data_IF_023487781268
#
_entry.id   IF_023487781268
#
_cell.length_a   1.000
_cell.length_b   1.000
_cell.length_c   1.000
_cell.angle_alpha   90.00
_cell.angle_beta   90.00
_cell.angle_gamma   90.00
#
_symmetry.space_group_name_H-M   'P 1'
#
loop_
_entity.id
_entity.type
_entity.pdbx_description
1 polymer ?
#
# COMPACT_ATOMS: atom_id res chain seq x y z
N UNK A 1 -2.19 18.09 -20.15
CA UNK A 1 -3.31 17.54 -19.31
C UNK A 1 -2.76 16.60 -18.21
N UNK A 2 -3.33 16.65 -17.36
CA UNK A 2 -3.23 16.03 -15.95
C UNK A 2 -3.10 14.56 -16.62
N UNK A 3 -2.03 13.29 -15.71
CA UNK A 3 -2.41 12.08 -16.05
C UNK A 3 -4.00 11.72 -15.38
N UNK A 4 -3.70 11.97 -14.24
CA UNK A 4 -5.07 11.52 -13.22
C UNK A 4 -6.08 11.62 -13.66
N UNK A 5 -6.26 12.70 -14.28
CA UNK A 5 -7.96 13.24 -15.00
C UNK A 5 -8.16 12.12 -16.29
N UNK A 6 -7.52 11.47 -16.66
CA UNK A 6 -7.60 10.22 -17.92
C UNK A 6 -8.23 8.77 -17.14
N UNK A 7 -7.72 8.72 -15.89
CA UNK A 7 -7.94 7.47 -15.10
C UNK A 7 -9.51 7.26 -15.39
N UNK A 8 -10.05 5.72 -15.71
CA UNK A 8 -11.67 5.29 -15.97
C UNK A 8 -12.40 6.22 -14.72
N UNK A 9 -13.67 6.54 -14.90
CA UNK A 9 -14.40 6.27 -13.30
C UNK A 9 -14.12 4.80 -12.76
N UNK A 10 -14.23 4.95 -11.64
CA UNK A 10 -13.99 3.63 -10.67
C UNK A 10 -12.73 2.81 -10.86
N UNK A 11 -11.88 3.20 -11.37
CA UNK A 11 -10.72 3.05 -10.77
C UNK A 11 -10.52 2.63 -9.64
N UNK A 12 -9.75 1.69 -9.34
CA UNK A 12 -8.56 1.30 -7.67
C UNK A 12 -7.54 2.27 -7.84
N UNK A 13 -7.28 3.45 -6.75
CA UNK A 13 -6.24 4.22 -6.65
C UNK A 13 -5.09 3.74 -5.94
N UNK A 14 -3.71 3.11 -6.36
CA UNK A 14 -2.76 2.52 -5.65
C UNK A 14 -1.41 3.95 -5.29
N UNK A 15 -1.52 3.55 -3.84
CA UNK A 15 -0.06 4.68 -3.53
C UNK A 15 0.81 3.36 -3.02
N UNK A 16 1.96 3.53 -3.52
CA UNK A 16 3.30 2.18 -3.12
C UNK A 16 4.29 3.04 -2.36
N UNK A 17 4.06 3.08 -1.12
CA UNK A 17 5.32 3.61 -0.13
C UNK A 17 6.35 2.18 0.00
N UNK A 18 7.60 2.51 -0.25
CA UNK A 18 8.55 1.59 0.22
C UNK A 18 10.35 2.01 0.43
N UNK A 19 10.61 0.98 0.99
CA UNK A 19 11.94 1.33 1.32
C UNK A 19 13.01 1.60 0.63
N UNK A 20 12.95 0.31 -0.31
CA UNK A 20 13.51 0.14 -1.28
C UNK A 20 12.84 0.63 -2.87
N UNK A 21 13.96 1.41 -3.34
CA UNK A 21 13.12 2.00 -4.96
C UNK A 21 13.00 0.91 -5.50
N UNK A 22 13.33 -0.39 -5.90
CA UNK A 22 13.54 -1.55 -7.05
C UNK A 22 12.38 -1.74 -6.38
N UNK A 23 11.37 -1.77 -5.28
CA UNK A 23 10.10 -2.18 -5.11
C UNK A 23 9.29 -1.92 -6.40
N UNK A 24 8.59 -0.40 -5.65
CA UNK A 24 8.08 0.13 -6.56
C UNK A 24 8.15 0.13 -7.92
N UNK A 25 9.19 -0.16 -8.61
CA UNK A 25 9.67 0.11 -9.57
C UNK A 25 9.66 -1.03 -10.66
N UNK A 26 9.70 -2.09 -9.49
CA UNK A 26 9.23 -3.44 -9.98
C UNK A 26 7.72 -3.98 -10.03
N UNK A 27 7.21 -3.66 -8.44
CA UNK A 27 5.52 -3.64 -8.47
C UNK A 27 4.17 -3.06 -9.37
N UNK A 28 5.02 -1.10 -9.58
CA UNK A 28 3.89 -0.61 -10.01
C UNK A 28 3.74 -1.17 -11.17
N UNK A 29 4.49 -1.40 -12.57
CA UNK A 29 3.90 -1.97 -13.43
C UNK A 29 2.94 -2.85 -13.74
N UNK A 30 3.51 -3.99 -12.41
CA UNK A 30 2.98 -5.76 -12.42
C UNK A 30 1.12 -4.88 -12.34
N UNK A 31 0.91 -4.27 -11.30
CA UNK A 31 -0.41 -3.67 -10.34
C UNK A 31 -1.27 -2.85 -11.61
N UNK A 32 -0.34 -2.01 -12.51
CA UNK A 32 -1.07 -1.43 -13.55
C UNK A 32 -1.52 -1.98 -14.80
N UNK A 33 -0.94 -3.40 -14.81
CA UNK A 33 -1.18 -4.27 -15.89
C UNK A 33 -2.82 -4.90 -15.79
N UNK A 34 -2.83 -4.59 -14.27
CA UNK A 34 -4.45 -4.47 -14.17
C UNK A 34 -5.28 -3.66 -14.61
N UNK A 35 -6.27 -3.69 -15.40
CA UNK A 35 -7.35 -2.69 -15.26
C UNK A 35 -8.09 -1.75 -14.90
N UNK A 36 -8.64 -2.13 -13.79
CA UNK A 36 -8.64 -1.24 -12.36
C UNK A 36 -8.42 -1.05 -11.49
N UNK A 37 -6.90 -0.90 -11.83
CA UNK A 37 -5.91 -0.26 -10.98
C UNK A 37 -5.14 1.11 -11.78
N UNK A 38 -5.03 2.31 -10.89
CA UNK A 38 -4.35 2.70 -11.37
C UNK A 38 -3.33 3.72 -10.22
N UNK A 39 -1.55 3.74 -10.96
CA UNK A 39 -0.62 3.82 -9.65
C UNK A 39 -0.72 4.88 -9.59
N UNK A 40 -1.07 5.62 -8.50
CA UNK A 40 -0.91 7.50 -8.78
C UNK A 40 -0.21 7.92 -7.57
N UNK A 41 0.90 7.25 -7.37
CA UNK A 41 2.29 7.41 -6.90
C UNK A 41 2.92 6.90 -6.37
N UNK A 42 4.18 6.86 -5.74
CA UNK A 42 5.48 5.73 -5.53
C UNK A 42 6.51 6.99 -4.46
N UNK A 43 6.36 6.80 -3.25
CA UNK A 43 6.86 7.09 -2.44
C UNK A 43 7.95 6.43 -1.47
N UNK A 44 8.89 7.10 -0.95
CA UNK A 44 9.85 6.56 -0.56
C UNK A 44 8.57 6.39 1.27
N UNK A 45 9.22 4.92 2.28
CA UNK A 45 8.65 4.79 3.42
C UNK A 45 9.22 5.43 4.60
N UNK A 46 9.12 6.93 4.43
CA UNK A 46 9.36 7.47 5.29
C UNK A 46 8.32 8.46 5.98
N UNK A 47 8.53 9.40 7.38
CA UNK A 47 7.72 9.79 7.86
C UNK A 47 7.34 11.24 6.93
N UNK A 48 8.51 11.71 5.86
CA UNK A 48 8.42 13.12 5.50
C UNK A 48 7.04 12.57 3.94
N UNK A 49 7.38 12.16 3.92
CA UNK A 49 6.49 11.29 2.38
C UNK A 49 4.91 11.45 2.89
N UNK A 50 4.94 11.07 3.94
CA UNK A 50 3.40 10.43 4.25
C UNK A 50 2.14 11.71 4.05
N UNK A 51 2.36 13.25 3.91
CA UNK A 51 2.01 14.17 3.65
C UNK A 51 0.87 13.83 1.98
N UNK A 52 2.63 13.91 0.91
CA UNK A 52 2.37 13.84 -0.24
C UNK A 52 1.66 12.25 -0.53
N UNK A 53 1.88 11.32 -0.03
CA UNK A 53 0.96 10.51 0.05
C UNK A 53 -0.37 10.42 -0.03
N UNK A 54 -0.72 10.69 1.44
CA UNK A 54 -1.91 11.50 1.62
C UNK A 54 -2.72 12.09 0.24
N UNK A 55 -1.95 12.99 -0.14
CA UNK A 55 -2.54 14.13 -0.93
C UNK A 55 -2.61 13.65 -2.41
N UNK A 56 -1.71 12.42 -2.70
CA UNK A 56 -2.46 11.80 -3.74
C UNK A 56 -3.44 11.15 -4.18
N UNK A 57 -4.40 10.75 -3.06
CA UNK A 57 -5.79 10.65 -2.73
C UNK A 57 -5.90 8.77 -3.48
N UNK A 58 -5.06 8.16 -2.38
CA UNK A 58 -5.85 6.45 -2.76
C UNK A 58 -6.59 6.05 -2.07
N UNK A 59 -6.77 5.08 -2.84
CA UNK A 59 -7.89 3.99 -2.35
C UNK A 59 -7.22 2.74 -1.12
N UNK A 60 -5.54 2.65 -1.97
CA UNK A 60 -4.93 1.23 -1.67
C UNK A 60 -3.78 2.34 -1.01
N UNK A 61 -3.13 1.59 -0.37
CA UNK A 61 -1.89 2.15 0.01
C UNK A 61 -0.91 1.10 0.51
N UNK A 62 0.05 0.72 0.04
CA UNK A 62 0.95 -0.28 0.13
C UNK A 62 2.12 -0.25 0.57
N UNK A 63 2.24 -0.50 1.87
CA UNK A 63 3.69 -0.06 2.51
C UNK A 63 4.79 -1.79 2.03
N UNK A 64 5.89 -1.41 1.47
CA UNK A 64 6.64 -2.31 0.99
C UNK A 64 7.62 -2.01 1.95
N UNK A 65 8.32 -3.04 2.94
CA UNK A 65 9.20 -2.68 3.48
C UNK A 65 9.96 -4.18 3.68
N UNK A 66 11.34 -3.96 4.52
CA UNK A 66 12.12 -5.21 4.60
C UNK A 66 11.75 -6.10 5.93
N UNK A 67 11.03 -5.47 7.33
CA UNK A 67 10.80 -6.00 8.20
C UNK A 67 9.68 -4.85 8.50
N UNK A 68 8.94 -5.60 9.46
CA UNK A 68 7.70 -4.80 10.44
C UNK A 68 8.65 -4.09 11.20
N UNK A 69 8.85 -3.16 11.53
CA UNK A 69 9.50 -2.39 13.29
C UNK A 69 8.84 -1.28 13.48
N UNK A 70 9.08 -0.95 15.24
CA UNK A 70 8.37 0.09 15.27
C UNK A 70 8.35 1.67 14.54
N UNK A 71 9.68 1.76 14.01
CA UNK A 71 10.09 3.01 12.89
C UNK A 71 8.33 2.90 11.73
N UNK A 72 9.01 1.61 11.35
CA UNK A 72 7.50 1.86 10.08
C UNK A 72 6.50 2.00 10.38
N UNK A 73 5.89 0.89 11.48
CA UNK A 73 4.91 1.15 12.03
C UNK A 73 4.13 2.52 12.31
N UNK A 74 5.05 3.50 12.38
CA UNK A 74 4.37 4.57 13.09
C UNK A 74 4.51 5.30 11.77
N UNK A 75 4.84 5.00 10.59
CA UNK A 75 4.40 5.68 9.10
C UNK A 75 2.85 4.78 8.85
N UNK A 76 3.01 3.65 9.12
CA UNK A 76 1.37 2.88 9.00
C UNK A 76 0.83 3.51 9.71
N UNK A 77 0.89 4.07 10.58
CA UNK A 77 -0.22 4.48 11.70
C UNK A 77 -0.50 6.15 11.08
N UNK A 78 0.67 6.99 11.10
CA UNK A 78 0.18 8.31 10.24
C UNK A 78 -0.78 8.45 8.88
N UNK A 79 -0.11 7.63 7.94
CA UNK A 79 -1.18 6.67 6.81
C UNK A 79 -2.27 6.64 7.57
N UNK A 80 -2.44 5.48 7.90
CA UNK A 80 -4.20 5.75 8.48
C UNK A 80 -5.07 6.19 8.81
N UNK A 81 -4.27 7.38 10.29
CA UNK A 81 -4.65 8.20 10.87
C UNK A 81 -5.06 9.55 9.93
N UNK A 82 -4.81 9.87 8.77
CA UNK A 82 -4.80 10.48 7.83
C UNK A 82 -5.60 10.60 6.94
N UNK A 83 -5.88 9.11 6.41
CA UNK A 83 -6.96 8.30 5.59
C UNK A 83 -7.45 7.15 5.96
N UNK A 84 -8.27 7.33 6.75
CA UNK A 84 -8.96 6.56 7.46
C UNK A 84 -9.97 5.59 6.63
N UNK A 85 -10.39 5.68 5.93
CA UNK A 85 -10.82 4.86 4.51
C UNK A 85 -9.97 4.06 3.77
N UNK A 86 -8.67 4.17 3.62
CA UNK A 86 -7.82 4.02 2.68
C UNK A 86 -7.64 2.54 3.00
N UNK A 87 -7.46 1.57 2.34
CA UNK A 87 -6.78 -0.09 2.71
C UNK A 87 -5.58 0.53 2.75
N UNK A 88 -5.22 -0.14 3.81
CA UNK A 88 -3.66 0.00 4.25
C UNK A 88 -3.05 -1.75 3.84
N UNK A 89 -2.18 -2.24 3.48
CA UNK A 89 -1.52 -3.21 3.06
C UNK A 89 -0.13 -3.08 3.14
N UNK A 90 0.56 -3.69 4.31
CA UNK A 90 1.95 -3.91 4.52
C UNK A 90 2.40 -4.93 4.13
N UNK A 91 3.43 -5.40 2.84
CA UNK A 91 4.01 -6.03 2.28
C UNK A 91 5.48 -6.24 2.75
N UNK A 92 5.72 -6.96 4.04
CA UNK A 92 7.40 -7.06 4.15
C UNK A 92 7.85 -8.27 3.57
N UNK A 93 9.18 -8.26 3.22
CA UNK A 93 9.90 -9.49 2.63
C UNK A 93 9.76 -10.26 4.09
N UNK A 94 9.95 -9.99 5.27
CA UNK A 94 10.10 -11.35 6.35
C UNK A 94 8.96 -10.96 7.44
N UNK A 95 8.75 -11.95 7.97
CA UNK A 95 7.96 -11.51 8.99
C UNK A 95 8.21 -12.50 10.24
N UNK A 96 9.01 -12.26 11.16
CA UNK A 96 9.40 -12.98 12.50
C UNK A 96 8.76 -13.71 13.05
N UNK A 97 8.01 -13.06 13.53
CA UNK A 97 6.60 -13.55 14.85
C UNK A 97 5.31 -13.41 14.46
N UNK A 98 4.30 -13.69 15.34
CA UNK A 98 2.99 -13.03 15.57
C UNK A 98 2.90 -11.92 16.09
N UNK A 99 3.61 -11.45 16.71
CA UNK A 99 3.46 -10.16 17.32
C UNK A 99 3.90 -8.94 16.18
N UNK A 100 5.12 -9.12 15.33
CA UNK A 100 4.71 -8.08 14.37
C UNK A 100 3.60 -8.31 13.42
N UNK A 101 2.78 -9.01 13.28
CA UNK A 101 1.32 -9.00 12.36
C UNK A 101 0.66 -8.42 13.65
N UNK A 102 0.32 -8.12 14.84
CA UNK A 102 0.14 -7.73 15.94
C UNK A 102 0.00 -6.28 15.89
N UNK A 103 1.31 -5.84 15.79
CA UNK A 103 2.14 -4.78 15.85
C UNK A 103 1.06 -3.87 14.78
N UNK A 104 1.56 -4.43 13.53
CA UNK A 104 1.21 -4.46 11.78
C UNK A 104 -0.69 -3.55 12.00
N UNK A 105 -0.90 -4.32 12.74
CA UNK A 105 -2.84 -4.33 12.80
C UNK A 105 -2.86 -3.05 13.62
N UNK A 106 -2.27 -3.37 15.14
CA UNK A 106 -2.37 -1.93 15.94
C UNK A 106 -2.25 -0.52 15.35
N UNK A 107 -1.27 -0.82 14.48
CA UNK A 107 -0.84 0.81 13.81
C UNK A 107 -1.58 0.96 12.58
N UNK A 108 -2.90 0.07 12.10
CA UNK A 108 -3.90 0.15 11.55
C UNK A 108 -4.04 -0.63 10.20
N UNK A 109 -2.71 -1.26 9.96
CA UNK A 109 -2.71 -1.99 9.04
C UNK A 109 -3.96 -2.93 8.88
N UNK A 110 -4.92 -3.39 7.23
CA UNK A 110 -6.01 -3.71 7.34
C UNK A 110 -5.60 -5.49 7.09
N UNK A 111 -4.33 -5.42 6.64
CA UNK A 111 -3.49 -6.72 6.01
C UNK A 111 -2.33 -6.91 5.90
N UNK A 112 -1.76 -8.07 6.38
CA UNK A 112 0.25 -8.18 6.27
C UNK A 112 -0.22 -9.57 5.16
N UNK A 113 0.63 -9.14 4.44
CA UNK A 113 0.88 -10.03 3.33
C UNK A 113 2.63 -10.01 3.15
N UNK A 114 3.34 -10.96 2.74
CA UNK A 114 4.42 -11.57 2.63
C UNK A 114 5.17 -11.07 0.89
N UNK A 115 5.92 -10.13 0.30
CA UNK A 115 6.18 -10.00 -0.65
C UNK A 115 6.28 -10.49 -1.46
N UNK A 116 6.80 -11.90 -1.48
CA UNK A 116 6.96 -13.05 -2.10
C UNK A 116 5.63 -13.75 -3.09
N UNK A 117 4.73 -13.09 -2.15
CA UNK A 117 3.07 -13.38 -3.05
C UNK A 117 3.43 -12.86 -4.68
N UNK A 118 2.71 -13.75 -5.16
CA UNK A 118 2.57 -13.69 -6.40
C UNK A 118 1.60 -12.31 -7.36
N UNK A 119 2.07 -11.67 -8.11
CA UNK A 119 0.76 -10.76 -8.64
C UNK A 119 -0.13 -11.15 -8.76
N UNK A 120 -1.24 -11.71 -9.57
CA UNK A 120 -2.12 -12.21 -9.50
C UNK A 120 -2.80 -12.47 -8.27
N UNK A 121 -2.34 -13.01 -7.46
CA UNK A 121 -2.77 -13.61 -5.76
C UNK A 121 -2.66 -11.94 -4.89
N UNK A 122 -2.16 -11.25 -5.64
CA UNK A 122 -1.88 -9.68 -4.39
C UNK A 122 -2.90 -9.13 -4.98
N UNK A 123 -3.58 -9.16 -6.24
CA UNK A 123 -4.50 -8.21 -7.07
C UNK A 123 -5.74 -9.02 -6.27
N UNK A 124 -5.94 -10.42 -5.93
CA UNK A 124 -7.03 -11.07 -5.80
C UNK A 124 -7.43 -10.46 -4.21
N UNK A 125 -6.08 -10.40 -3.73
CA UNK A 125 -6.64 -10.48 -2.01
C UNK A 125 -6.78 -8.83 -2.01
N UNK A 126 -5.97 -7.65 -3.01
CA UNK A 126 -6.59 -6.28 -2.67
C UNK A 126 -8.50 -5.71 -3.46
N UNK A 127 -8.77 -6.91 -4.37
CA UNK A 127 -10.29 -6.67 -4.56
C UNK A 127 -11.04 -7.28 -3.43
N UNK A 128 -10.41 -8.53 -2.82
CA UNK A 128 -11.04 -8.98 -2.02
C UNK A 128 -11.34 -8.18 -0.45
N UNK A 129 -10.24 -7.48 -0.05
CA UNK A 129 -10.10 -6.71 0.97
C UNK A 129 -11.37 -5.55 0.78
N UNK A 130 -11.00 -4.67 -0.74
CA UNK A 130 -12.12 -3.51 -0.91
C UNK A 130 -13.58 -3.85 -1.01
N UNK A 131 -14.09 -5.06 -1.45
CA UNK A 131 -15.27 -5.83 -1.31
C UNK A 131 -16.11 -5.47 0.22
N UNK A 132 -15.39 -5.57 1.06
CA UNK A 132 -15.40 -5.76 2.41
C UNK A 132 -15.48 -4.76 2.85
N UNK A 133 -14.49 -4.08 2.47
CA UNK A 133 -14.88 -2.00 3.03
C UNK A 133 -16.61 -1.29 2.34
N UNK A 134 -16.71 -2.26 1.58
CA UNK A 134 -17.99 -1.48 0.72
C UNK A 134 -19.48 -1.31 1.22
#
# INVERSE_FOLDING_TARGET
MNPHASAPPGSIRIALMCENPNVYRSLGPRLSADRAFVVVGTFDCVMDQVPDTVAADPDVVILGISRITHFNMMICQAVKQARCDALVIVLPSYVGDTDEVRSARAAGADTVILKSIDTPALVEQIHARLELKS
#
